data_IF_671181455610
#
_entry.id   IF_671181455610
#
_cell.length_a   1.000
_cell.length_b   1.000
_cell.length_c   1.000
_cell.angle_alpha   90.00
_cell.angle_beta   90.00
_cell.angle_gamma   90.00
#
_symmetry.space_group_name_H-M   'P 1'
#
loop_
_entity.id
_entity.type
_entity.pdbx_description
1 polymer ?
#
# COMPACT_ATOMS: atom_id res chain seq x y z
N UNK A 1 1.86 4.01 42.22
CA UNK A 1 0.88 4.78 41.42
C UNK A 1 1.38 5.26 39.72
N UNK A 2 2.76 5.05 39.32
CA UNK A 2 2.94 5.12 38.15
C UNK A 2 2.69 4.12 37.31
N UNK A 3 3.06 2.44 37.66
CA UNK A 3 2.43 1.63 36.74
C UNK A 3 1.28 1.32 36.69
N UNK A 4 0.00 2.31 37.97
CA UNK A 4 -1.18 2.03 37.63
C UNK A 4 -1.86 2.99 36.36
N UNK A 5 -1.00 4.53 36.59
CA UNK A 5 -1.37 4.93 35.62
C UNK A 5 -0.71 4.59 33.78
N UNK A 6 0.41 4.19 33.71
CA UNK A 6 0.64 3.28 32.74
C UNK A 6 -0.09 2.41 31.74
N UNK A 7 -0.73 1.46 32.90
CA UNK A 7 -1.75 0.34 32.21
C UNK A 7 -2.70 0.76 31.92
N UNK A 8 -3.37 2.41 32.54
CA UNK A 8 -4.76 2.88 31.96
C UNK A 8 -4.54 3.68 31.07
N UNK A 9 -3.40 4.80 30.95
CA UNK A 9 -2.83 5.32 29.82
C UNK A 9 -2.76 4.89 28.40
N UNK A 10 -2.04 3.78 28.33
CA UNK A 10 -1.12 3.05 27.17
C UNK A 10 -2.84 2.57 26.41
N UNK A 11 -3.75 1.85 27.28
CA UNK A 11 -4.82 1.13 25.97
C UNK A 11 -5.84 2.23 26.04
N UNK A 12 -5.51 3.65 26.85
CA UNK A 12 -6.68 4.88 26.12
C UNK A 12 -5.68 5.28 25.17
N UNK A 13 -4.31 5.23 24.95
CA UNK A 13 -3.54 6.24 23.78
C UNK A 13 -3.98 4.87 22.15
N UNK A 14 -3.73 4.07 22.79
CA UNK A 14 -4.39 2.55 21.60
C UNK A 14 -5.82 3.01 21.13
N UNK A 15 -6.74 3.27 21.99
CA UNK A 15 -7.88 3.78 21.66
C UNK A 15 -7.97 4.52 20.84
N UNK A 16 -7.52 5.79 21.47
CA UNK A 16 -7.20 7.31 20.50
C UNK A 16 -6.58 6.74 19.31
N UNK A 17 -5.73 6.12 18.98
CA UNK A 17 -5.11 6.01 17.78
C UNK A 17 -5.95 5.00 17.47
N UNK A 18 -6.39 3.97 17.54
CA UNK A 18 -7.65 3.27 16.95
C UNK A 18 -8.78 4.62 16.29
N UNK A 19 -9.26 5.48 16.99
CA UNK A 19 -10.21 6.30 16.49
C UNK A 19 -10.26 7.43 15.77
N UNK A 20 -8.69 7.65 15.23
CA UNK A 20 -7.75 8.80 14.55
C UNK A 20 -8.09 7.39 13.22
N UNK A 21 -8.39 6.10 13.56
CA UNK A 21 -8.12 5.37 12.07
C UNK A 21 -10.06 5.03 11.37
N UNK A 22 -10.59 5.45 12.65
CA UNK A 22 -12.07 5.11 12.60
C UNK A 22 -13.13 6.72 12.24
N UNK A 23 -12.50 7.76 12.59
CA UNK A 23 -13.28 9.04 12.51
C UNK A 23 -12.36 9.73 10.99
N UNK A 24 -11.25 9.40 10.46
CA UNK A 24 -11.46 9.43 8.98
C UNK A 24 -12.50 8.13 8.53
N UNK A 25 -13.62 8.52 8.16
CA UNK A 25 -15.14 7.53 7.72
C UNK A 25 -14.77 6.61 6.65
N UNK A 26 -15.79 5.87 6.09
CA UNK A 26 -15.33 5.47 5.02
C UNK A 26 -14.59 5.93 3.70
N UNK A 27 -13.89 6.94 4.09
CA UNK A 27 -12.07 7.25 3.50
C UNK A 27 -11.63 5.96 3.68
N UNK A 28 -11.35 5.61 2.22
CA UNK A 28 -10.19 4.85 1.55
C UNK A 28 -9.25 5.66 2.25
N UNK A 29 -8.36 4.96 3.00
CA UNK A 29 -6.95 5.58 3.30
C UNK A 29 -6.03 6.06 2.21
N UNK A 30 -5.44 6.95 2.67
CA UNK A 30 -4.49 7.48 1.65
C UNK A 30 -3.20 6.33 1.14
N UNK A 31 -3.17 6.58 -0.17
CA UNK A 31 -1.73 5.36 -0.50
C UNK A 31 -0.25 5.91 0.53
N UNK A 32 -0.36 7.16 1.26
CA UNK A 32 0.80 7.41 1.92
C UNK A 32 0.26 7.02 3.32
N UNK A 33 -0.67 7.08 4.05
CA UNK A 33 -1.07 6.23 5.39
C UNK A 33 -0.98 4.68 4.81
N UNK A 34 -1.33 4.10 3.90
CA UNK A 34 -1.74 3.05 3.89
C UNK A 34 -0.29 1.98 3.63
N UNK A 35 0.44 2.65 3.10
CA UNK A 35 1.75 2.06 3.07
C UNK A 35 2.47 2.35 3.93
N UNK A 36 2.44 3.13 4.98
CA UNK A 36 3.13 3.36 6.06
C UNK A 36 2.85 2.19 7.56
N UNK A 37 1.79 1.58 7.06
CA UNK A 37 0.75 0.80 8.16
C UNK A 37 1.70 -0.38 7.86
N UNK A 38 1.81 -0.71 6.10
CA UNK A 38 1.84 -1.75 5.87
C UNK A 38 3.54 -1.78 6.18
N UNK A 39 4.22 -0.86 6.01
CA UNK A 39 6.00 -0.99 6.44
C UNK A 39 5.65 -1.29 8.01
N UNK A 40 4.90 -0.96 8.77
CA UNK A 40 4.50 -1.27 9.91
C UNK A 40 5.03 -2.96 10.62
N UNK A 41 4.33 -3.69 8.92
CA UNK A 41 4.05 -4.77 9.63
C UNK A 41 4.65 -5.40 8.62
N UNK A 42 5.46 -6.70 8.96
CA UNK A 42 7.00 -7.11 8.63
C UNK A 42 6.27 -8.23 7.36
N UNK A 43 5.56 -9.04 7.66
CA UNK A 43 4.62 -9.66 6.27
C UNK A 43 4.61 -8.82 5.09
N UNK A 44 3.26 -7.09 5.11
CA UNK A 44 2.87 -7.08 4.18
C UNK A 44 4.31 -6.13 4.09
N UNK A 45 5.16 -5.31 4.32
CA UNK A 45 6.69 -4.70 4.31
C UNK A 45 7.32 -6.04 3.17
N UNK A 46 7.58 -6.40 3.42
CA UNK A 46 8.20 -7.80 2.38
C UNK A 46 7.45 -7.86 1.12
N UNK A 47 6.37 -7.98 1.08
CA UNK A 47 5.72 -8.39 0.10
C UNK A 47 5.55 -6.72 -1.00
N UNK A 48 5.52 -5.97 0.18
CA UNK A 48 5.26 -4.58 -0.54
C UNK A 48 6.55 -4.66 -1.55
N UNK A 49 7.93 -4.91 -1.08
CA UNK A 49 8.51 -4.54 -1.67
C UNK A 49 9.46 -5.46 -3.28
N UNK A 50 9.03 -7.23 -2.72
CA UNK A 50 9.32 -7.95 -3.72
C UNK A 50 8.07 -7.50 -4.74
N UNK A 51 7.20 -6.79 -4.68
CA UNK A 51 5.96 -5.88 -5.71
C UNK A 51 6.82 -5.35 -6.48
N UNK A 52 7.41 -4.31 -5.51
CA UNK A 52 8.14 -3.11 -6.89
C UNK A 52 9.44 -3.43 -7.72
N UNK A 53 9.81 -4.80 -6.85
CA UNK A 53 10.63 -5.77 -7.81
C UNK A 53 10.13 -6.06 -9.28
N UNK A 54 9.25 -6.70 -8.92
CA UNK A 54 8.54 -7.42 -10.03
C UNK A 54 8.09 -6.18 -11.12
N UNK A 55 8.05 -5.24 -11.11
CA UNK A 55 7.76 -4.20 -12.06
C UNK A 55 8.51 -3.85 -12.91
N UNK A 56 10.23 -3.61 -12.04
CA UNK A 56 11.43 -3.33 -12.95
C UNK A 56 11.95 -4.79 -13.69
N UNK A 57 11.13 -6.25 -12.94
CA UNK A 57 11.77 -7.17 -14.15
C UNK A 57 11.10 -7.74 -15.28
N UNK A 58 10.23 -6.78 -15.87
CA UNK A 58 8.96 -6.84 -16.52
C UNK A 58 10.30 -7.21 -18.29
N UNK A 59 11.12 -6.28 -17.96
CA UNK A 59 12.40 -5.75 -18.99
C UNK A 59 13.13 -6.93 -19.30
N UNK A 60 13.65 -7.76 -18.40
CA UNK A 60 14.40 -8.59 -18.04
C UNK A 60 14.19 -10.19 -18.37
N UNK A 61 13.07 -10.87 -18.96
CA UNK A 61 13.01 -11.74 -19.30
C UNK A 61 14.08 -12.63 -19.00
N UNK A 62 15.75 -12.57 -18.66
CA UNK A 62 16.77 -13.05 -19.14
C UNK A 62 17.32 -14.02 -17.65
N UNK A 63 16.45 -13.99 -16.48
CA UNK A 63 16.62 -15.16 -15.66
C UNK A 63 16.02 -16.42 -16.03
N UNK A 64 17.15 -17.41 -15.79
CA UNK A 64 16.51 -18.77 -16.44
C UNK A 64 15.40 -19.21 -16.17
N UNK A 65 14.89 -19.82 -16.65
CA UNK A 65 13.34 -20.29 -16.81
C UNK A 65 13.12 -21.12 -15.54
N UNK A 66 13.79 -21.34 -14.63
CA UNK A 66 13.31 -21.46 -13.31
C UNK A 66 13.23 -20.82 -12.65
N UNK A 67 14.21 -19.95 -12.16
CA UNK A 67 14.66 -18.42 -11.45
C UNK A 67 13.55 -17.71 -11.64
N UNK A 68 13.24 -17.57 -13.03
CA UNK A 68 11.85 -16.28 -13.59
C UNK A 68 10.60 -17.70 -13.29
N UNK A 69 10.50 -18.18 -13.49
CA UNK A 69 8.93 -18.73 -12.45
C UNK A 69 9.50 -19.14 -11.20
N UNK A 70 10.28 -19.20 -10.58
CA UNK A 70 9.99 -18.65 -8.68
C UNK A 70 10.15 -17.28 -8.22
N UNK A 71 10.72 -16.32 -9.10
CA UNK A 71 10.48 -14.65 -9.29
C UNK A 71 9.04 -14.63 -9.29
N UNK A 72 8.38 -15.29 -10.93
CA UNK A 72 7.01 -14.73 -10.85
C UNK A 72 6.05 -15.30 -9.83
N UNK A 73 6.03 -16.50 -9.47
CA UNK A 73 5.56 -16.80 -8.29
C UNK A 73 5.67 -16.02 -6.73
N UNK A 74 6.48 -15.25 -6.76
CA UNK A 74 6.98 -14.70 -5.74
C UNK A 74 6.29 -13.55 -5.86
N UNK A 75 6.61 -12.80 -7.08
CA UNK A 75 5.84 -11.75 -7.60
C UNK A 75 3.77 -12.02 -6.99
N UNK A 76 3.37 -12.95 -7.86
CA UNK A 76 2.23 -13.11 -7.58
C UNK A 76 1.25 -13.73 -6.27
N UNK A 77 2.36 -14.20 -5.47
CA UNK A 77 2.36 -14.15 -3.97
C UNK A 77 2.10 -12.48 -3.35
N UNK A 78 3.10 -12.18 -3.76
CA UNK A 78 3.65 -10.29 -2.34
C UNK A 78 1.52 -9.85 -3.28
N UNK A 79 1.43 -10.26 -4.79
CA UNK A 79 0.07 -9.01 -5.25
C UNK A 79 -0.99 -9.56 -4.57
N UNK A 80 -1.01 -10.95 -3.95
CA UNK A 80 -1.95 -11.17 -3.20
C UNK A 80 -2.35 -10.95 -1.87
N UNK A 81 -0.84 -10.90 -1.15
CA UNK A 81 -0.82 -10.24 0.29
C UNK A 81 -1.53 -8.67 -0.01
N UNK A 82 -1.33 -8.42 -1.20
CA UNK A 82 -1.52 -6.89 -0.96
C UNK A 82 -2.32 -6.31 -1.31
N UNK A 83 -3.20 -7.05 -2.53
CA UNK A 83 -4.81 -7.50 -1.98
C UNK A 83 -5.47 -7.45 -0.97
N UNK A 84 -4.88 -7.77 -0.12
CA UNK A 84 -5.46 -8.27 1.42
C UNK A 84 -5.82 -6.90 2.06
N UNK A 85 -4.29 -6.37 1.77
CA UNK A 85 -3.86 -4.96 2.39
C UNK A 85 -4.59 -3.54 2.13
N UNK A 86 -5.07 -2.89 3.13
CA UNK A 86 -5.60 -1.29 2.58
C UNK A 86 -5.10 -0.46 1.25
N UNK A 87 -3.78 -0.91 1.08
CA UNK A 87 -2.61 -0.32 -0.24
C UNK A 87 -3.77 -0.87 -1.14
N UNK A 88 -4.66 -1.64 -1.19
CA UNK A 88 -4.78 -2.20 -2.64
C UNK A 88 -5.86 -1.47 -3.42
N UNK A 89 -6.74 -0.61 -2.44
CA UNK A 89 -7.71 0.60 -2.30
C UNK A 89 -7.69 1.45 -2.08
N UNK A 90 -6.54 2.13 -1.44
CA UNK A 90 -5.80 3.39 -1.61
C UNK A 90 -6.51 4.75 -2.63
N UNK A 91 -6.77 5.72 -2.45
CA UNK A 91 -6.72 6.66 -3.30
C UNK A 91 -6.04 8.03 -2.72
N UNK A 92 -5.46 8.66 -3.91
CA UNK A 92 -4.91 10.45 -3.36
C UNK A 92 -6.11 11.24 -3.52
N UNK A 93 -5.97 11.95 -2.84
CA UNK A 93 -6.83 13.76 -2.59
C UNK A 93 -6.10 14.86 -3.02
N UNK A 94 -6.43 15.02 -4.28
CA UNK A 94 -6.00 16.67 -4.83
C UNK A 94 -5.44 17.68 -3.59
N UNK A 95 -4.39 18.37 -3.66
CA UNK A 95 -4.43 19.43 -2.49
C UNK A 95 -3.51 19.07 -1.45
N UNK A 96 -3.25 17.49 -1.15
CA UNK A 96 -2.82 16.59 -0.29
C UNK A 96 -0.78 17.19 0.30
N UNK A 97 -0.81 17.61 0.79
CA UNK A 97 0.53 18.15 1.30
C UNK A 97 1.79 17.16 0.61
N UNK A 98 1.74 15.84 0.33
CA UNK A 98 2.27 14.85 -0.13
C UNK A 98 1.85 14.35 -1.11
N UNK A 99 1.12 14.79 -2.04
CA UNK A 99 0.10 14.62 -3.10
C UNK A 99 1.42 13.73 -4.49
N UNK A 100 2.31 14.47 -4.80
CA UNK A 100 3.35 13.70 -5.93
C UNK A 100 3.95 12.07 -5.23
N UNK A 101 3.53 12.08 -4.04
CA UNK A 101 4.62 10.58 -3.04
C UNK A 101 3.29 9.97 -3.14
N UNK A 102 1.64 10.35 -3.20
CA UNK A 102 1.32 9.89 -3.00
C UNK A 102 0.78 9.10 -4.54
N UNK A 103 0.60 9.66 -5.44
CA UNK A 103 1.03 9.39 -6.81
C UNK A 103 1.84 8.55 -6.69
N UNK A 104 3.12 8.59 -6.90
CA UNK A 104 3.93 7.62 -7.03
C UNK A 104 3.63 6.38 -6.90
N UNK A 105 3.55 6.44 -5.31
CA UNK A 105 2.88 4.83 -4.65
C UNK A 105 1.72 4.62 -5.41
N UNK A 106 0.70 5.29 -5.69
CA UNK A 106 -0.63 4.93 -6.19
C UNK A 106 -0.07 4.21 -7.71
N UNK A 107 0.54 4.64 -8.68
CA UNK A 107 0.81 4.02 -10.00
C UNK A 107 2.01 2.54 -9.79
N UNK A 108 2.85 2.70 -8.68
CA UNK A 108 3.42 1.57 -8.43
C UNK A 108 2.66 0.11 -8.39
N UNK A 109 1.66 0.48 -7.21
CA UNK A 109 0.81 -0.91 -6.68
C UNK A 109 -0.28 -0.91 -8.16
N UNK A 110 -0.57 0.13 -8.98
CA UNK A 110 -1.68 0.20 -9.86
C UNK A 110 -0.95 -0.72 -11.16
N UNK A 111 -0.15 -0.36 -12.00
CA UNK A 111 0.69 -0.98 -12.84
C UNK A 111 0.82 -2.58 -12.22
N UNK A 112 1.07 -2.89 -10.88
CA UNK A 112 1.59 -4.53 -10.27
C UNK A 112 0.31 -5.16 -10.66
N UNK A 113 -0.63 -4.33 -9.83
CA UNK A 113 -2.32 -4.77 -9.55
C UNK A 113 -3.27 -5.36 -10.45
N UNK A 114 -3.30 -3.63 -11.29
CA UNK A 114 -4.26 -4.01 -11.97
C UNK A 114 -3.86 -4.20 -13.48
N UNK A 115 -2.70 -3.95 -14.00
CA UNK A 115 -2.23 -4.27 -14.89
C UNK A 115 -2.51 -3.61 -16.26
N UNK A 116 -1.99 -2.91 -17.36
CA UNK A 116 -2.68 -1.60 -18.90
C UNK A 116 -4.01 -2.09 -18.68
N UNK A 117 -4.17 -3.09 -18.58
CA UNK A 117 -5.89 -3.17 -19.62
C UNK A 117 -6.89 -2.82 -18.55
N UNK A 118 -6.45 -2.42 -17.07
CA UNK A 118 -7.72 -2.10 -16.47
C UNK A 118 -8.12 -0.33 -16.74
N UNK A 119 -9.49 -0.60 -16.92
CA UNK A 119 -9.40 1.36 -16.54
C UNK A 119 -9.38 2.01 -15.97
N UNK A 120 -8.11 3.08 -15.72
CA UNK A 120 -8.15 3.86 -14.43
C UNK A 120 -9.56 4.52 -13.82
N UNK A 121 -9.77 4.16 -13.17
CA UNK A 121 -10.77 4.76 -12.34
C UNK A 121 -11.21 6.40 -12.36
N UNK A 122 -12.18 7.21 -13.15
CA UNK A 122 -12.02 8.74 -12.84
C UNK A 122 -11.71 9.79 -12.22
N UNK A 123 -12.06 9.43 -10.86
CA UNK A 123 -11.60 9.68 -9.69
C UNK A 123 -10.19 9.83 -9.52
N UNK A 124 -9.35 9.34 -9.83
CA UNK A 124 -7.80 9.38 -10.26
C UNK A 124 -7.51 10.10 -11.28
N UNK A 125 -8.02 10.20 -12.44
CA UNK A 125 -7.97 11.13 -14.10
C UNK A 125 -8.09 12.45 -12.74
N UNK A 126 -9.13 12.82 -12.66
CA UNK A 126 -9.82 14.29 -12.10
C UNK A 126 -8.40 14.42 -10.85
N UNK A 127 -7.50 13.56 -10.37
CA UNK A 127 -6.64 14.19 -9.37
C UNK A 127 -5.24 14.21 -10.17
N UNK A 128 -5.19 13.92 -11.18
CA UNK A 128 -3.83 13.80 -11.87
C UNK A 128 -3.69 15.09 -12.65
N UNK A 129 -5.01 15.36 -13.32
CA UNK A 129 -5.52 16.88 -14.07
C UNK A 129 -5.31 16.18 -15.97
N UNK A 130 -5.52 15.03 -16.02
CA UNK A 130 -5.74 14.81 -17.51
C UNK A 130 -7.08 14.90 -17.65
#
# INVERSE_FOLDING_TARGET
MIFVTLYVVLPLLDVLYAQENVLSGPNRLDCVKASEQCMKEQGCSTKYRTMRQCVAGGKERNFSMVAGLEAQDECRSAMDALKQSPLYNCRCKRGMKKEKNCLRIYWGIYQTLQGPNVPIPTSTLDTVGL
#
